data_IF_739360106559
#
_entry.id   IF_739360106559
#
_cell.length_a   1.000
_cell.length_b   1.000
_cell.length_c   1.000
_cell.angle_alpha   90.00
_cell.angle_beta   90.00
_cell.angle_gamma   90.00
#
_symmetry.space_group_name_H-M   'P 1'
#
loop_
_entity.id
_entity.type
_entity.pdbx_description
1 polymer ?
#
# COMPACT_ATOMS: atom_id res chain seq x y z
N UNK A 1 23.18 -21.82 -53.44
CA UNK A 1 22.69 -20.22 -54.58
C UNK A 1 23.16 -19.12 -53.37
N UNK A 2 24.01 -18.90 -53.13
CA UNK A 2 24.82 -17.37 -53.35
C UNK A 2 23.81 -16.36 -52.94
N UNK A 3 24.34 -15.26 -52.61
CA UNK A 3 24.83 -14.00 -52.32
C UNK A 3 24.28 -13.20 -51.49
N UNK A 4 24.76 -12.05 -50.38
CA UNK A 4 25.88 -11.70 -50.12
C UNK A 4 25.98 -10.54 -49.08
N UNK A 5 27.00 -10.54 -47.99
CA UNK A 5 26.80 -9.65 -47.71
C UNK A 5 27.34 -8.22 -48.36
N UNK A 6 26.70 -6.53 -46.66
CA UNK A 6 27.60 -5.66 -47.05
C UNK A 6 27.30 -5.32 -46.01
N UNK A 7 28.69 -5.05 -44.97
CA UNK A 7 28.78 -4.60 -44.12
C UNK A 7 29.40 -3.03 -44.37
N UNK A 8 28.58 -2.09 -43.99
CA UNK A 8 29.68 -0.68 -44.00
C UNK A 8 29.66 -0.14 -42.56
N UNK A 9 31.26 -0.47 -42.54
CA UNK A 9 32.31 0.84 -41.57
C UNK A 9 32.16 1.82 -42.69
N UNK A 10 31.88 3.07 -41.52
CA UNK A 10 32.48 4.24 -41.54
C UNK A 10 33.11 5.17 -40.60
N UNK A 11 34.52 5.08 -40.35
CA UNK A 11 35.26 5.51 -39.28
C UNK A 11 34.92 7.34 -39.01
N UNK A 12 35.59 7.59 -37.91
CA UNK A 12 35.29 9.25 -37.49
C UNK A 12 36.81 9.51 -38.32
N UNK A 13 36.29 11.05 -38.48
CA UNK A 13 37.98 11.71 -38.62
C UNK A 13 37.51 13.00 -37.36
N UNK A 14 38.64 13.57 -36.77
CA UNK A 14 38.70 14.21 -36.08
C UNK A 14 39.30 15.48 -37.04
N UNK A 15 38.41 16.75 -36.35
CA UNK A 15 39.33 17.89 -36.77
C UNK A 15 39.25 19.06 -35.53
N UNK A 16 40.74 18.87 -34.89
CA UNK A 16 41.26 19.35 -34.39
C UNK A 16 41.68 20.40 -34.55
N UNK A 17 41.12 22.30 -34.43
CA UNK A 17 42.05 23.13 -34.49
C UNK A 17 42.44 23.76 -33.31
N UNK A 18 43.51 24.34 -32.78
CA UNK A 18 43.86 25.36 -32.51
C UNK A 18 44.57 26.34 -32.69
N UNK A 19 43.93 27.64 -32.20
CA UNK A 19 44.49 28.66 -32.46
C UNK A 19 44.83 29.46 -30.86
N UNK A 20 45.96 29.25 -31.37
CA UNK A 20 46.94 30.41 -30.23
C UNK A 20 46.70 31.72 -30.64
N UNK A 21 46.90 32.58 -29.45
CA UNK A 21 46.89 34.02 -29.61
C UNK A 21 47.59 34.17 -28.32
N UNK A 22 48.98 34.37 -28.56
CA UNK A 22 50.08 35.50 -27.91
C UNK A 22 49.38 36.66 -27.19
N UNK A 23 48.96 37.57 -26.74
CA UNK A 23 48.73 38.66 -26.09
C UNK A 23 49.61 39.00 -24.95
N UNK A 24 51.03 39.94 -25.59
CA UNK A 24 51.81 40.66 -24.61
C UNK A 24 51.12 41.42 -23.25
N UNK A 25 52.17 41.29 -22.06
CA UNK A 25 51.92 41.23 -21.22
C UNK A 25 52.45 42.95 -20.82
N UNK A 26 51.71 43.96 -20.21
CA UNK A 26 51.65 45.58 -19.91
C UNK A 26 51.50 45.34 -18.23
N UNK A 27 51.94 45.93 -17.56
CA UNK A 27 51.87 46.23 -15.75
C UNK A 27 51.00 47.13 -15.77
N UNK A 28 49.87 47.03 -15.74
CA UNK A 28 48.37 48.34 -15.71
C UNK A 28 48.83 48.35 -13.79
N UNK A 29 49.64 49.29 -13.01
CA UNK A 29 49.31 49.33 -11.60
C UNK A 29 48.20 50.23 -11.45
N UNK A 30 46.73 49.44 -10.66
CA UNK A 30 46.13 50.63 -10.68
C UNK A 30 45.96 50.38 -8.96
N UNK A 31 45.91 51.46 -8.16
CA UNK A 31 45.46 50.93 -6.89
C UNK A 31 43.76 51.28 -6.91
N UNK A 32 43.51 50.19 -6.36
CA UNK A 32 41.57 50.16 -6.17
C UNK A 32 42.12 50.06 -4.33
N UNK A 33 41.18 51.24 -4.23
CA UNK A 33 40.52 51.06 -3.00
C UNK A 33 39.49 50.19 -2.57
N UNK A 34 39.67 49.36 -1.02
CA UNK A 34 38.81 48.05 -0.87
C UNK A 34 37.61 48.20 -0.75
N UNK A 35 37.24 47.57 -1.84
CA UNK A 35 35.21 47.11 -2.37
C UNK A 35 34.96 46.87 -0.52
N UNK A 36 33.55 47.49 -0.34
CA UNK A 36 33.24 46.92 0.90
C UNK A 36 32.67 45.69 0.35
N UNK A 37 33.02 44.05 1.34
CA UNK A 37 32.51 42.93 1.06
C UNK A 37 31.16 43.23 1.31
N UNK A 38 30.19 42.92 0.36
CA UNK A 38 28.71 41.88 0.43
C UNK A 38 28.87 41.34 1.00
N UNK A 39 28.28 41.33 2.68
CA UNK A 39 28.19 39.75 3.25
C UNK A 39 27.38 39.07 2.32
N UNK A 40 27.71 37.98 2.23
CA UNK A 40 26.84 36.66 1.44
C UNK A 40 25.61 36.24 2.63
N UNK A 41 24.77 36.87 2.66
CA UNK A 41 23.84 36.53 3.55
C UNK A 41 23.28 34.80 2.90
N UNK A 42 23.96 34.10 3.29
CA UNK A 42 23.66 32.66 3.53
C UNK A 42 22.19 32.35 3.78
N UNK A 43 21.23 32.98 2.84
CA UNK A 43 20.16 31.96 2.92
C UNK A 43 19.71 30.71 2.34
N UNK A 44 20.62 29.99 3.39
CA UNK A 44 20.00 28.48 3.19
C UNK A 44 18.26 28.25 2.69
N UNK A 45 18.02 28.10 1.66
CA UNK A 45 16.53 28.15 0.92
C UNK A 45 16.62 26.12 1.84
N UNK A 46 16.44 26.34 3.31
CA UNK A 46 15.65 25.21 3.36
C UNK A 46 14.22 25.02 2.58
N UNK A 47 14.75 24.20 1.93
CA UNK A 47 13.34 23.50 1.17
C UNK A 47 12.79 22.82 1.93
N UNK A 48 11.64 22.36 2.23
CA UNK A 48 10.58 22.48 2.98
C UNK A 48 10.76 20.57 2.92
N UNK A 49 11.75 19.92 3.81
CA UNK A 49 11.88 18.40 3.47
C UNK A 49 10.41 18.14 3.41
N UNK A 50 9.45 17.40 2.13
CA UNK A 50 8.65 16.69 2.08
C UNK A 50 8.59 15.73 3.25
N UNK A 51 7.78 16.07 4.00
CA UNK A 51 7.71 15.16 5.12
C UNK A 51 7.43 13.49 4.39
N UNK A 52 8.03 12.52 4.45
CA UNK A 52 7.66 11.61 3.66
C UNK A 52 6.48 10.48 4.05
N UNK A 53 4.96 11.07 3.74
CA UNK A 53 4.25 10.50 3.92
C UNK A 53 4.34 8.96 4.28
N UNK A 54 4.21 8.08 4.69
CA UNK A 54 3.72 6.89 5.01
C UNK A 54 2.73 6.45 3.87
N UNK A 55 2.86 5.44 3.32
CA UNK A 55 1.85 5.11 2.51
C UNK A 55 1.26 3.58 2.78
N UNK A 56 0.02 3.45 2.78
CA UNK A 56 -0.97 1.96 3.10
C UNK A 56 -1.66 1.79 1.82
N UNK A 57 -1.59 0.49 1.38
CA UNK A 57 -2.17 0.48 0.06
C UNK A 57 -3.64 -1.17 1.38
N UNK A 58 -4.57 -0.33 0.89
CA UNK A 58 -6.04 -0.88 1.60
C UNK A 58 -6.18 -1.87 0.03
N UNK A 59 -6.54 -3.41 0.56
CA UNK A 59 -6.89 -4.33 -0.32
C UNK A 59 -8.23 -4.61 -0.01
N UNK A 60 -9.28 -4.24 -0.55
CA UNK A 60 -10.38 -4.50 -0.76
C UNK A 60 -10.43 -5.95 -1.10
N UNK A 61 -10.70 -7.10 -0.06
CA UNK A 61 -10.82 -8.82 -0.89
C UNK A 61 -11.58 -8.80 -2.23
N UNK A 62 -11.51 -9.60 -2.83
CA UNK A 62 -12.54 -9.82 -3.93
C UNK A 62 -12.57 -8.76 -4.67
N UNK A 63 -13.47 -8.98 -5.81
CA UNK A 63 -14.32 -7.50 -6.31
C UNK A 63 -14.23 -8.44 -7.95
N UNK A 64 -15.50 -7.58 -8.86
CA UNK A 64 -15.41 -7.90 -10.05
C UNK A 64 -16.39 -9.72 -9.91
N UNK A 65 -15.07 -10.19 -10.80
CA UNK A 65 -15.81 -11.27 -11.08
C UNK A 65 -16.16 -12.61 -10.00
N UNK A 66 -15.04 -12.52 -9.08
CA UNK A 66 -14.90 -12.93 -7.80
C UNK A 66 -15.70 -12.67 -6.61
N UNK A 67 -16.76 -12.79 -6.60
CA UNK A 67 -17.51 -12.81 -5.54
C UNK A 67 -17.29 -12.57 -3.73
N UNK A 68 -16.00 -13.41 -3.68
CA UNK A 68 -15.63 -13.89 -2.36
C UNK A 68 -16.83 -15.05 -1.33
N UNK A 69 -16.58 -15.41 -0.52
CA UNK A 69 -17.84 -15.95 0.21
C UNK A 69 -19.21 -15.43 0.02
N UNK A 70 -19.50 -16.37 0.37
CA UNK A 70 -21.28 -15.67 0.93
C UNK A 70 -22.29 -16.17 2.07
N UNK A 71 -23.09 -15.50 2.33
CA UNK A 71 -23.93 -15.40 3.86
C UNK A 71 -25.11 -16.97 3.47
N UNK A 72 -25.36 -17.81 3.81
CA UNK A 72 -26.23 -19.05 3.85
C UNK A 72 -27.46 -18.66 3.29
N UNK A 73 -28.26 -17.59 3.02
CA UNK A 73 -29.05 -17.25 1.89
C UNK A 73 -28.98 -16.47 1.14
N UNK A 74 -27.91 -16.36 0.54
CA UNK A 74 -27.13 -16.12 -0.71
C UNK A 74 -27.49 -14.97 -0.90
N UNK A 75 -27.30 -14.00 -0.13
CA UNK A 75 -27.91 -12.64 -0.06
C UNK A 75 -26.89 -11.17 -0.17
N UNK A 76 -25.67 -11.76 0.69
CA UNK A 76 -24.41 -11.03 0.62
C UNK A 76 -23.52 -11.74 0.38
N UNK A 77 -22.57 -10.93 -0.13
CA UNK A 77 -21.45 -11.43 -0.85
C UNK A 77 -20.40 -10.91 -0.14
N UNK A 78 -19.12 -11.13 0.00
CA UNK A 78 -17.80 -10.74 1.02
C UNK A 78 -17.43 -9.61 0.11
N UNK A 79 -17.05 -9.43 -1.03
CA UNK A 79 -16.76 -8.36 -1.86
C UNK A 79 -17.52 -7.11 -1.59
N UNK A 80 -18.45 -7.35 -1.48
CA UNK A 80 -19.26 -6.02 -1.07
C UNK A 80 -19.43 -5.66 0.35
N UNK A 81 -19.10 -6.13 1.46
CA UNK A 81 -18.85 -5.59 2.94
C UNK A 81 -17.28 -5.57 2.81
N UNK A 82 -16.15 -6.28 2.50
CA UNK A 82 -15.01 -6.02 2.35
C UNK A 82 -14.73 -4.39 1.74
N UNK A 83 -15.39 -4.06 0.98
CA UNK A 83 -14.80 -2.67 0.10
C UNK A 83 -15.90 -1.65 0.97
N UNK A 84 -17.26 -2.02 1.18
CA UNK A 84 -17.57 -0.90 2.53
C UNK A 84 -17.05 -0.35 3.83
N UNK A 85 -16.12 -1.46 4.38
CA UNK A 85 -15.29 -1.32 5.58
C UNK A 85 -14.01 -1.25 4.95
N UNK A 86 -13.04 -1.12 4.06
CA UNK A 86 -12.09 -0.90 3.68
C UNK A 86 -12.13 0.63 3.18
N UNK A 87 -13.15 1.26 2.09
CA UNK A 87 -13.24 2.54 1.90
C UNK A 87 -13.56 3.53 3.34
N UNK A 88 -14.19 2.95 3.92
CA UNK A 88 -14.37 3.80 5.61
C UNK A 88 -12.98 3.52 6.45
N UNK A 89 -12.51 2.81 6.50
CA UNK A 89 -10.98 2.63 6.45
C UNK A 89 -10.06 3.62 6.08
N UNK A 90 -9.83 3.69 5.03
CA UNK A 90 -9.09 4.58 4.60
C UNK A 90 -9.11 5.44 4.54
N UNK A 91 -10.67 6.23 4.04
CA UNK A 91 -10.88 7.37 5.04
C UNK A 91 -10.61 8.51 5.94
N UNK A 92 -10.77 7.21 6.87
CA UNK A 92 -9.98 7.91 8.16
C UNK A 92 -8.87 8.34 8.25
N UNK A 93 -8.13 7.08 8.00
CA UNK A 93 -6.51 6.87 7.92
C UNK A 93 -5.89 8.51 6.40
N UNK A 94 -6.72 8.90 5.31
CA UNK A 94 -6.59 9.91 4.72
C UNK A 94 -6.64 10.95 5.68
N UNK A 95 -7.76 11.25 6.46
CA UNK A 95 -8.05 12.75 7.10
C UNK A 95 -6.86 12.47 8.43
N UNK A 96 -6.55 11.32 9.05
CA UNK A 96 -4.52 11.06 9.84
C UNK A 96 -3.64 11.46 9.27
N UNK A 97 -3.69 11.74 7.67
CA UNK A 97 -2.69 12.09 7.41
C UNK A 97 -1.72 11.50 6.77
N UNK A 98 -2.07 9.96 6.07
CA UNK A 98 -1.80 8.43 5.39
C UNK A 98 -1.70 9.02 3.99
N UNK A 99 -0.79 8.49 3.32
CA UNK A 99 -0.74 8.80 1.66
C UNK A 99 -1.66 6.84 1.96
N UNK A 100 -3.10 7.00 1.21
CA UNK A 100 -3.73 5.79 0.96
C UNK A 100 -3.83 5.50 -0.35
N UNK A 101 -3.48 3.93 -1.09
CA UNK A 101 -3.43 3.09 -2.22
C UNK A 101 -4.54 2.10 -2.30
N UNK A 102 -5.71 2.64 -2.94
CA UNK A 102 -6.72 1.61 -2.58
C UNK A 102 -6.77 0.29 -3.66
N UNK A 103 -6.61 -0.60 -3.52
CA UNK A 103 -6.90 -1.75 -4.89
C UNK A 103 -7.91 -1.61 -5.69
N UNK A 104 -8.79 -1.73 -5.11
CA UNK A 104 -10.22 -1.05 -5.66
C UNK A 104 -11.07 -0.16 -4.99
N UNK A 105 -12.02 0.96 -5.54
CA UNK A 105 -12.56 1.63 -5.05
C UNK A 105 -14.18 1.34 -5.76
N UNK A 106 -14.60 0.51 -6.47
CA UNK A 106 -15.99 0.00 -6.89
C UNK A 106 -15.76 -1.49 -7.02
N UNK A 107 -16.69 -1.78 -7.91
CA UNK A 107 -17.05 -3.39 -8.40
C UNK A 107 -16.42 -3.61 -9.67
N UNK A 108 -15.68 -2.48 -10.26
CA UNK A 108 -15.41 -2.36 -11.86
C UNK A 108 -13.82 -2.69 -11.91
N UNK A 109 -13.23 -3.60 -11.42
CA UNK A 109 -11.98 -4.10 -11.25
C UNK A 109 -10.93 -3.94 -13.07
N UNK A 110 -9.71 -3.34 -12.61
CA UNK A 110 -9.11 -3.98 -13.76
C UNK A 110 -7.94 -4.78 -14.15
N UNK A 111 -8.07 -5.74 -13.01
CA UNK A 111 -7.61 -7.23 -13.35
C UNK A 111 -8.10 -7.98 -14.05
N UNK A 112 -7.31 -9.36 -14.27
CA UNK A 112 -7.37 -10.61 -15.09
C UNK A 112 -8.68 -11.07 -14.58
N UNK A 113 -9.45 -11.64 -14.70
CA UNK A 113 -10.65 -13.23 -14.12
C UNK A 113 -9.69 -13.87 -14.25
N UNK A 114 -9.00 -14.48 -13.44
CA UNK A 114 -7.78 -15.40 -13.24
C UNK A 114 -7.12 -15.06 -11.89
N UNK A 115 -7.92 -15.95 -10.78
CA UNK A 115 -7.08 -15.76 -9.53
C UNK A 115 -5.66 -15.63 -9.14
N UNK A 116 -5.19 -16.15 -10.14
CA UNK A 116 -3.87 -15.77 -9.67
C UNK A 116 -2.90 -14.78 -10.16
N UNK A 117 -3.41 -14.34 -11.22
CA UNK A 117 -3.29 -13.13 -12.00
C UNK A 117 -3.60 -11.74 -11.43
N UNK A 118 -4.95 -12.34 -10.68
CA UNK A 118 -6.03 -10.95 -9.57
C UNK A 118 -5.16 -10.50 -8.26
N UNK A 119 -4.59 -11.99 -7.59
CA UNK A 119 -3.74 -11.99 -6.81
C UNK A 119 -2.25 -11.10 -7.03
N UNK A 120 -1.91 -11.44 -7.89
CA UNK A 120 -0.44 -10.86 -8.18
C UNK A 120 -0.62 -9.26 -8.43
N UNK A 121 -1.73 -9.15 -9.20
CA UNK A 121 -2.21 -7.71 -9.30
C UNK A 121 -2.33 -6.68 -8.33
N UNK A 122 -2.66 -7.32 -7.30
CA UNK A 122 -2.94 -6.82 -5.97
C UNK A 122 -1.67 -6.33 -5.57
N UNK A 123 -0.62 -7.33 -5.38
CA UNK A 123 0.59 -7.27 -5.10
C UNK A 123 1.81 -6.26 -5.56
N UNK A 124 1.54 -6.56 -6.92
CA UNK A 124 2.55 -5.45 -7.93
C UNK A 124 1.90 -4.43 -7.53
N UNK A 125 1.12 -3.89 -7.46
CA UNK A 125 0.29 -2.15 -7.04
C UNK A 125 0.55 -2.19 -5.97
N UNK A 126 1.03 -2.71 -4.80
CA UNK A 126 2.01 -2.10 -3.70
C UNK A 126 3.32 -2.03 -4.27
N UNK A 127 3.36 -2.93 -4.59
CA UNK A 127 5.08 -2.26 -5.07
C UNK A 127 5.31 -1.13 -6.05
N UNK A 128 4.40 -1.25 -6.99
CA UNK A 128 4.58 0.05 -8.03
C UNK A 128 4.07 1.11 -7.25
N UNK A 129 3.40 1.43 -6.13
CA UNK A 129 3.11 2.68 -5.24
C UNK A 129 3.70 2.82 -4.47
N UNK A 130 5.00 1.89 -4.05
CA UNK A 130 5.90 2.09 -3.01
C UNK A 130 5.38 2.27 -1.96
N UNK A 131 4.34 1.14 -1.57
CA UNK A 131 3.45 0.82 -0.43
C UNK A 131 4.48 0.63 0.77
N UNK A 132 4.70 1.55 2.29
CA UNK A 132 4.75 0.67 3.16
C UNK A 132 4.38 -0.26 3.76
N UNK A 133 3.05 -0.33 3.95
CA UNK A 133 1.99 -1.44 4.23
C UNK A 133 0.94 -1.98 3.68
N UNK A 134 0.74 -3.31 3.80
CA UNK A 134 -0.48 -3.90 2.32
C UNK A 134 -1.22 -4.22 3.40
N UNK A 135 -2.71 -3.98 3.62
CA UNK A 135 -3.65 -4.25 4.39
C UNK A 135 -5.20 -4.75 3.41
N UNK A 136 -5.21 -6.19 3.44
CA UNK A 136 -5.88 -6.75 3.00
C UNK A 136 -7.34 -7.04 3.90
N UNK A 137 -8.80 -6.76 3.46
CA UNK A 137 -9.78 -6.09 4.16
C UNK A 137 -10.58 -8.03 3.60
N UNK A 138 -10.44 -8.82 4.41
CA UNK A 138 -11.45 -10.18 4.85
C UNK A 138 -12.87 -10.54 5.31
N UNK A 139 -13.57 -11.71 4.70
CA UNK A 139 -14.29 -11.81 5.75
C UNK A 139 -14.53 -13.59 5.67
N UNK A 140 -14.35 -14.83 6.39
CA UNK A 140 -14.05 -15.90 7.24
C UNK A 140 -15.18 -16.52 6.64
N UNK A 141 -15.10 -17.62 6.49
CA UNK A 141 -16.07 -18.28 6.08
C UNK A 141 -15.98 -20.18 6.79
N UNK A 142 -17.30 -20.25 6.98
CA UNK A 142 -17.27 -22.17 7.06
C UNK A 142 -18.11 -23.09 6.12
N UNK A 143 -18.07 -23.83 5.65
CA UNK A 143 -18.56 -25.17 5.32
C UNK A 143 -19.75 -25.53 5.45
N UNK A 144 -19.46 -25.64 6.81
CA UNK A 144 -20.60 -25.73 7.81
C UNK A 144 -21.66 -25.00 8.77
N UNK A 145 -22.73 -25.03 8.63
CA UNK A 145 -24.05 -24.61 8.70
C UNK A 145 -24.40 -24.53 10.14
N UNK A 146 -24.38 -23.63 10.98
CA UNK A 146 -24.54 -23.73 12.55
C UNK A 146 -23.36 -24.38 13.71
N UNK A 147 -22.29 -24.10 13.16
CA UNK A 147 -20.87 -24.99 13.71
C UNK A 147 -20.79 -24.08 14.90
N UNK A 148 -21.05 -22.92 14.71
CA UNK A 148 -20.60 -22.00 15.86
C UNK A 148 -19.27 -20.66 15.33
N UNK A 149 -18.86 -21.64 14.61
CA UNK A 149 -17.57 -20.81 13.92
C UNK A 149 -17.67 -19.28 13.66
N UNK A 150 -17.13 -17.96 14.47
CA UNK A 150 -17.35 -17.10 14.23
C UNK A 150 -16.14 -15.98 14.76
N UNK A 151 -15.91 -14.33 14.96
CA UNK A 151 -14.55 -13.98 15.53
C UNK A 151 -13.82 -13.22 14.21
N UNK A 152 -13.33 -12.38 14.94
CA UNK A 152 -11.86 -12.04 13.57
C UNK A 152 -10.60 -12.44 14.05
N UNK A 153 -9.86 -12.66 13.40
CA UNK A 153 -8.54 -12.78 13.08
C UNK A 153 -7.89 -12.14 12.21
N UNK A 154 -6.21 -12.15 12.26
CA UNK A 154 -5.70 -11.54 11.48
C UNK A 154 -4.28 -12.38 11.07
N UNK A 155 -4.05 -12.57 9.74
CA UNK A 155 -2.77 -13.11 9.12
C UNK A 155 -1.85 -12.02 9.17
N UNK A 156 -0.58 -12.13 9.19
CA UNK A 156 0.71 -11.39 8.97
C UNK A 156 1.95 -12.28 8.90
N UNK A 157 2.43 -11.08 7.80
CA UNK A 157 3.80 -11.74 7.06
C UNK A 157 4.55 -11.65 8.49
N UNK A 158 5.61 -13.04 8.64
CA UNK A 158 6.53 -13.26 9.22
C UNK A 158 7.69 -12.38 9.56
N UNK A 159 8.17 -11.81 10.17
CA UNK A 159 9.95 -10.88 10.54
C UNK A 159 9.62 -9.00 10.24
N UNK A 160 8.37 -8.91 10.55
CA UNK A 160 8.39 -7.31 10.34
C UNK A 160 7.23 -6.99 11.67
N UNK A 161 7.05 -5.40 11.80
CA UNK A 161 6.64 -4.48 12.75
C UNK A 161 4.75 -5.24 12.07
N UNK A 162 3.83 -6.03 11.18
CA UNK A 162 2.75 -6.21 11.18
C UNK A 162 2.09 -6.57 12.07
N UNK A 163 2.56 -7.65 12.91
CA UNK A 163 2.34 -8.29 14.36
C UNK A 163 2.23 -7.66 15.17
N UNK A 164 2.69 -6.15 15.36
CA UNK A 164 2.70 -5.15 16.52
C UNK A 164 1.34 -4.48 15.47
N UNK A 165 0.76 -4.01 14.51
CA UNK A 165 0.27 -3.14 14.29
C UNK A 165 -0.99 -3.93 14.39
N UNK A 166 -1.28 -5.46 13.90
CA UNK A 166 -2.38 -6.54 13.80
C UNK A 166 -2.44 -6.17 16.08
N UNK A 167 -1.82 -6.43 16.46
CA UNK A 167 -2.05 -6.38 18.18
C UNK A 167 -2.94 -5.47 18.20
N UNK A 168 -2.82 -4.32 17.34
CA UNK A 168 -3.26 -2.47 18.59
C UNK A 168 -4.93 -2.94 17.61
N UNK A 169 -4.57 -3.28 16.40
CA UNK A 169 -6.10 -3.46 15.55
C UNK A 169 -6.75 -4.00 16.69
N UNK A 170 -6.38 -5.43 16.96
CA UNK A 170 -7.45 -6.21 17.52
C UNK A 170 -7.71 -5.82 19.24
N UNK A 171 -7.00 -5.17 19.84
CA UNK A 171 -7.25 -4.18 20.79
C UNK A 171 -8.29 -3.71 20.77
N UNK A 172 -8.36 -2.59 19.73
CA UNK A 172 -9.18 -1.89 19.59
C UNK A 172 -10.52 -2.36 18.96
N UNK A 173 -10.31 -3.75 18.22
CA UNK A 173 -11.39 -4.19 18.04
C UNK A 173 -12.87 -4.78 18.98
N UNK A 174 -11.47 -5.95 19.87
CA UNK A 174 -12.04 -6.33 21.26
C UNK A 174 -13.22 -5.05 21.86
N UNK A 175 -12.81 -4.09 22.02
CA UNK A 175 -13.72 -2.88 22.64
C UNK A 175 -14.59 -2.89 22.03
N UNK A 176 -15.17 -3.56 20.97
CA UNK A 176 -16.79 -3.44 20.50
C UNK A 176 -17.24 -4.68 20.87
N UNK A 177 -16.55 -5.60 21.38
CA UNK A 177 -17.37 -6.79 21.89
C UNK A 177 -18.42 -7.49 21.06
N UNK A 178 -18.28 -7.06 19.74
CA UNK A 178 -19.23 -8.51 18.80
C UNK A 178 -18.97 -9.74 18.58
N UNK A 179 -17.63 -9.90 18.46
CA UNK A 179 -17.63 -11.05 18.61
C UNK A 179 -16.14 -12.01 19.24
N UNK A 180 -15.58 -13.08 18.77
CA UNK A 180 -14.47 -13.45 19.48
C UNK A 180 -13.52 -13.26 18.61
N UNK A 181 -12.01 -12.34 19.28
CA UNK A 181 -10.98 -12.44 19.12
C UNK A 181 -10.64 -13.80 19.05
N UNK A 182 -9.93 -14.50 17.52
CA UNK A 182 -9.39 -15.68 17.45
C UNK A 182 -8.04 -15.59 17.28
N UNK A 183 -7.53 -14.39 17.19
CA UNK A 183 -6.11 -13.98 17.39
C UNK A 183 -5.40 -13.47 15.99
N UNK A 184 -3.99 -13.49 16.37
CA UNK A 184 -3.02 -13.08 15.14
C UNK A 184 -2.26 -14.23 14.86
N UNK A 185 -2.33 -14.93 13.27
CA UNK A 185 -1.36 -16.01 12.88
C UNK A 185 -0.44 -15.75 12.11
N UNK A 186 0.70 -16.43 12.07
CA UNK A 186 1.55 -15.92 11.18
C UNK A 186 0.80 -16.62 9.62
N UNK A 187 0.94 -16.14 8.34
CA UNK A 187 0.90 -16.37 7.37
C UNK A 187 1.50 -18.14 6.62
N UNK A 188 0.80 -18.61 6.58
CA UNK A 188 1.15 -20.42 5.41
C UNK A 188 0.99 -19.44 4.21
N UNK A 189 2.32 -19.28 3.97
CA UNK A 189 2.76 -19.09 2.66
C UNK A 189 2.13 -20.40 1.47
N UNK A 190 1.55 -21.38 1.89
CA UNK A 190 0.40 -22.21 0.87
C UNK A 190 -0.78 -21.03 0.18
N UNK A 191 -1.26 -20.79 1.08
CA UNK A 191 -2.73 -20.47 1.27
C UNK A 191 -3.16 -19.23 0.92
N UNK A 192 -2.34 -18.27 1.33
CA UNK A 192 -2.64 -16.95 1.57
C UNK A 192 -1.39 -16.23 0.51
N UNK A 193 -2.41 -16.26 -0.80
CA UNK A 193 -1.07 -15.61 -1.59
C UNK A 193 -0.75 -14.15 -2.00
N UNK A 194 -1.59 -13.28 -1.45
CA UNK A 194 -1.30 -12.10 -1.05
C UNK A 194 -0.17 -11.96 -0.14
N UNK A 195 -0.04 -12.60 1.07
CA UNK A 195 0.99 -12.26 2.01
C UNK A 195 2.05 -12.71 1.82
N UNK A 196 1.73 -14.23 0.85
CA UNK A 196 2.78 -14.93 0.95
C UNK A 196 4.05 -14.86 -0.75
N UNK A 197 3.37 -14.00 -1.47
CA UNK A 197 4.41 -13.33 -2.64
C UNK A 197 4.27 -11.72 -2.26
N UNK A 198 4.34 -11.30 -1.06
CA UNK A 198 4.20 -9.83 -0.64
C UNK A 198 5.55 -8.92 -0.33
N UNK A 199 6.26 -8.54 -1.15
CA UNK A 199 7.64 -8.28 -0.87
C UNK A 199 7.10 -6.37 0.38
N UNK A 200 6.69 -6.13 0.15
CA UNK A 200 5.79 -5.23 1.27
C UNK A 200 5.60 -5.98 2.47
N UNK A 201 5.48 -5.13 3.61
CA UNK A 201 4.94 -5.73 4.88
C UNK A 201 3.35 -6.01 4.78
N UNK A 202 2.95 -6.85 4.90
CA UNK A 202 1.50 -7.29 4.46
C UNK A 202 0.43 -7.87 5.89
N UNK A 203 -0.46 -7.81 5.98
CA UNK A 203 -1.28 -8.55 6.59
C UNK A 203 -3.10 -8.31 6.06
N UNK A 204 -3.57 -9.77 6.56
CA UNK A 204 -5.10 -9.83 6.12
C UNK A 204 -5.87 -9.70 7.53
N UNK A 205 -6.83 -9.13 7.23
CA UNK A 205 -7.35 -9.06 8.21
C UNK A 205 -9.27 -10.26 8.20
N UNK A 206 -9.49 -10.63 8.35
CA UNK A 206 -10.59 -11.55 8.72
C UNK A 206 -11.77 -11.04 10.02
N UNK A 207 -12.83 -10.06 9.27
CA UNK A 207 -12.63 -9.19 10.45
C UNK A 207 -14.25 -9.85 10.77
N UNK A 208 -14.88 -11.07 10.82
CA UNK A 208 -15.53 -11.75 11.03
C UNK A 208 -16.43 -12.89 9.92
N UNK A 209 -17.25 -13.79 10.74
CA UNK A 209 -17.74 -15.32 9.35
C UNK A 209 -18.83 -14.35 8.75
N UNK A 210 -18.94 -14.65 7.79
CA UNK A 210 -20.02 -13.79 6.72
C UNK A 210 -21.61 -15.29 6.84
N UNK A 211 -20.81 -16.38 6.77
CA UNK A 211 -21.93 -17.40 7.51
C UNK A 211 -22.47 -17.78 8.93
N UNK A 212 -21.79 -16.79 10.10
CA UNK A 212 -22.52 -16.58 11.00
C UNK A 212 -23.87 -15.44 11.20
N UNK A 213 -24.55 -15.72 11.75
CA UNK A 213 -25.69 -14.85 11.73
C UNK A 213 -25.62 -13.63 12.51
N UNK A 214 -25.17 -13.74 13.84
CA UNK A 214 -24.31 -12.30 14.69
C UNK A 214 -23.30 -11.60 13.96
N UNK A 215 -22.13 -12.13 13.44
CA UNK A 215 -21.19 -11.38 12.84
C UNK A 215 -21.60 -11.15 11.65
N UNK A 216 -22.43 -11.62 10.76
CA UNK A 216 -22.95 -10.82 9.74
C UNK A 216 -24.21 -9.91 9.68
N UNK A 217 -24.75 -10.08 11.11
CA UNK A 217 -25.86 -8.71 11.13
C UNK A 217 -24.92 -7.12 11.54
N UNK A 218 -23.67 -7.56 11.99
CA UNK A 218 -22.88 -6.63 12.40
C UNK A 218 -22.30 -6.26 11.16
N UNK A 219 -21.12 -6.79 10.62
CA UNK A 219 -20.93 -6.90 9.40
C UNK A 219 -21.64 -5.87 8.12
N UNK A 220 -22.85 -5.81 7.93
CA UNK A 220 -24.01 -5.55 7.60
C UNK A 220 -24.49 -4.02 8.00
N UNK A 221 -24.43 -4.05 9.51
CA UNK A 221 -24.69 -2.44 10.12
C UNK A 221 -23.83 -1.32 9.78
N UNK A 222 -24.49 -0.58 8.61
CA UNK A 222 -23.43 0.45 8.50
C UNK A 222 -22.67 1.55 9.65
N UNK A 223 -23.66 1.33 10.87
CA UNK A 223 -23.22 2.21 11.93
C UNK A 223 -22.27 1.88 12.28
N UNK A 224 -22.33 0.00 12.46
CA UNK A 224 -20.80 -0.66 13.13
C UNK A 224 -19.68 -1.09 12.13
N UNK A 225 -20.27 -0.76 10.97
CA UNK A 225 -19.07 -0.84 10.00
C UNK A 225 -18.03 0.44 10.27
N UNK A 226 -19.04 1.70 10.21
CA UNK A 226 -18.49 2.73 10.61
C UNK A 226 -17.23 2.98 12.31
N UNK A 227 -17.59 2.18 13.30
CA UNK A 227 -17.01 2.01 14.61
C UNK A 227 -16.17 0.89 14.41
N UNK A 228 -15.81 -0.41 13.30
CA UNK A 228 -15.19 -1.10 13.08
C UNK A 228 -13.69 -0.19 12.20
N UNK A 229 -14.50 0.33 11.37
CA UNK A 229 -13.44 1.25 10.33
C UNK A 229 -12.89 2.45 11.47
N UNK A 230 -12.88 3.38 12.45
CA UNK A 230 -12.47 3.49 13.39
C UNK A 230 -11.75 2.76 14.22
N UNK A 231 -12.01 1.96 14.82
CA UNK A 231 -11.12 0.77 15.41
C UNK A 231 -9.73 0.13 14.83
N UNK A 232 -10.15 -0.17 13.46
CA UNK A 232 -8.95 -0.54 13.13
C UNK A 232 -7.89 0.72 12.69
N UNK A 233 -8.30 1.82 12.29
CA UNK A 233 -7.41 3.39 11.43
C UNK A 233 -6.80 3.60 13.02
N UNK A 234 -7.69 3.14 14.41
CA UNK A 234 -7.01 3.72 15.70
C UNK A 234 -5.84 2.71 15.88
N UNK A 235 -5.61 1.76 15.72
CA UNK A 235 -4.95 0.31 15.82
C UNK A 235 -3.98 0.89 15.22
N UNK A 236 -3.93 1.47 13.29
CA UNK A 236 -2.72 2.03 12.82
C UNK A 236 -2.31 2.82 13.21
N UNK A 237 -3.16 3.99 13.71
CA UNK A 237 -2.19 5.20 13.72
C UNK A 237 -1.35 5.02 15.30
N UNK A 238 -1.75 4.23 16.34
CA UNK A 238 -1.14 4.28 17.63
C UNK A 238 0.40 3.30 17.30
N UNK A 239 0.43 2.61 16.29
CA UNK A 239 1.64 2.22 16.03
C UNK A 239 2.67 2.41 14.65
N UNK A 240 1.59 2.98 13.71
CA UNK A 240 2.69 3.46 12.16
C UNK A 240 3.15 5.05 12.55
N UNK A 241 4.20 5.22 12.32
CA UNK A 241 4.21 6.73 11.96
C UNK A 241 3.54 7.34 10.65
N UNK A 242 3.25 8.64 10.95
CA UNK A 242 3.26 9.70 9.56
C UNK A 242 4.63 9.75 9.03
#
# INVERSE_FOLDING_TARGET
MYINNKIYHMSLLACMLSVLLISIFLPYTQNSAPRPQKADSVYSFISPQEEEQTTILIDAGHGGYDGGSTSWDERVNEKDVTLQIALKTGALLEDLGYRIVYSRTDDNVSWPQDNAADLQARVDLGVEEEADYFISFHLNATDFYNDGARGFETYVTPGNDTAKIASAIHEQLAQLDYSIDRGINEADYSSLHVLALNPVPAMLLELGFITDDADLAKLCDESFQEEMASAIAAGIQETVEQ
#
